data_IF_116636788986
#
_entry.id   IF_116636788986
#
_cell.length_a   1.000
_cell.length_b   1.000
_cell.length_c   1.000
_cell.angle_alpha   90.00
_cell.angle_beta   90.00
_cell.angle_gamma   90.00
#
_symmetry.space_group_name_H-M   'P 1'
#
loop_
_entity.id
_entity.type
_entity.pdbx_description
1 polymer ?
#
# COMPACT_ATOMS: atom_id res chain seq x y z
N UNK A 1 0.69 -12.47 17.57
CA UNK A 1 1.04 -12.11 15.40
C UNK A 1 1.80 -10.89 15.65
N UNK A 2 2.83 -10.94 14.40
CA UNK A 2 3.26 -9.18 14.58
C UNK A 2 2.65 -8.54 13.51
N UNK A 3 1.46 -7.68 13.30
CA UNK A 3 1.09 -6.15 12.28
C UNK A 3 1.20 -5.42 11.97
N UNK A 4 0.98 -4.80 10.78
CA UNK A 4 1.38 -3.61 10.66
C UNK A 4 0.61 -2.30 11.04
N UNK A 5 0.99 -1.41 10.88
CA UNK A 5 0.31 -0.31 11.62
C UNK A 5 -1.53 -0.94 11.11
N UNK A 6 -1.49 -0.81 10.24
CA UNK A 6 -3.23 -0.97 9.58
C UNK A 6 -3.52 -1.94 10.44
N UNK A 7 -3.39 -2.87 11.24
CA UNK A 7 -3.48 -4.34 11.63
C UNK A 7 -3.41 -5.13 10.60
N UNK A 8 -2.87 -4.86 9.71
CA UNK A 8 -2.61 -6.61 8.76
C UNK A 8 -1.55 -7.03 8.91
N UNK A 9 -1.68 -7.87 9.22
CA UNK A 9 -1.14 -9.31 9.50
C UNK A 9 0.04 -9.62 8.64
N UNK A 10 1.62 -9.59 9.45
CA UNK A 10 2.49 -9.70 8.26
C UNK A 10 2.62 -10.64 6.96
N UNK A 11 2.07 -12.02 7.60
CA UNK A 11 1.93 -13.05 6.44
C UNK A 11 0.68 -12.83 5.26
N UNK A 12 0.03 -11.94 5.21
CA UNK A 12 -0.89 -11.35 3.97
C UNK A 12 0.00 -11.11 3.13
N UNK A 13 1.69 -10.91 3.60
CA UNK A 13 2.71 -10.39 2.26
C UNK A 13 3.74 -11.85 2.40
N UNK A 14 3.46 -12.80 3.19
CA UNK A 14 4.58 -13.96 3.68
C UNK A 14 5.19 -14.92 2.24
N UNK A 15 6.27 -14.90 2.38
CA UNK A 15 6.69 -15.65 1.03
C UNK A 15 6.87 -14.59 0.03
N UNK A 16 7.30 -13.26 -0.03
CA UNK A 16 7.21 -12.34 -0.69
C UNK A 16 8.63 -11.70 -0.43
N UNK A 17 9.15 -11.27 -1.13
CA UNK A 17 10.66 -10.42 -1.07
C UNK A 17 10.49 -9.12 -1.07
N UNK A 18 11.17 -8.37 -0.65
CA UNK A 18 10.75 -6.90 -0.65
C UNK A 18 12.19 -6.19 -1.01
N UNK A 19 12.22 -5.66 -1.95
CA UNK A 19 13.29 -4.64 -2.85
C UNK A 19 13.19 -3.36 -2.90
N UNK A 20 14.74 -2.57 -2.30
CA UNK A 20 14.44 -1.63 -2.50
C UNK A 20 15.00 -1.24 -4.30
N UNK A 21 13.85 -0.48 -4.96
CA UNK A 21 14.33 0.02 -6.11
C UNK A 21 14.26 1.70 -5.90
N UNK A 22 14.74 2.50 -6.55
CA UNK A 22 14.93 3.53 -6.62
C UNK A 22 14.15 4.50 -5.47
N UNK A 23 13.69 5.33 -5.15
CA UNK A 23 12.70 5.81 -3.92
C UNK A 23 11.31 4.74 -3.41
N UNK A 24 11.46 3.58 -3.39
CA UNK A 24 10.26 2.79 -2.95
C UNK A 24 11.00 1.75 -2.40
N UNK A 25 9.60 0.41 -2.26
CA UNK A 25 10.02 -0.67 -1.92
C UNK A 25 9.15 -1.28 -3.04
N UNK A 26 9.62 -2.53 -3.22
CA UNK A 26 8.50 -3.56 -4.35
C UNK A 26 8.53 -4.53 -4.13
N UNK A 27 7.66 -5.31 -3.68
CA UNK A 27 7.43 -6.40 -3.05
C UNK A 27 7.20 -7.84 -4.47
N UNK A 28 8.12 -8.74 -4.38
CA UNK A 28 8.77 -9.63 -5.70
C UNK A 28 8.45 -11.28 -5.34
N UNK A 29 8.33 -11.76 -6.05
CA UNK A 29 8.60 -13.37 -5.29
C UNK A 29 10.11 -14.05 -5.24
N UNK A 30 10.57 -14.74 -4.71
CA UNK A 30 11.56 -15.08 -4.36
C UNK A 30 13.00 -15.53 -5.32
N UNK A 31 12.00 -16.65 -6.31
CA UNK A 31 12.35 -16.28 -7.76
C UNK A 31 12.51 -15.56 -8.67
N UNK A 32 11.39 -14.45 -8.62
CA UNK A 32 11.17 -12.96 -9.73
C UNK A 32 13.06 -12.62 -8.98
N UNK A 33 13.46 -13.11 -8.00
CA UNK A 33 14.79 -11.89 -7.83
C UNK A 33 15.90 -12.81 -8.40
N UNK A 34 15.74 -13.91 -8.83
CA UNK A 34 16.85 -14.80 -9.35
C UNK A 34 17.21 -14.30 -10.74
N UNK A 35 16.18 -14.03 -11.28
CA UNK A 35 15.93 -13.53 -12.98
C UNK A 35 15.94 -12.11 -13.10
N UNK A 36 17.45 -11.40 -13.79
CA UNK A 36 17.12 -9.97 -14.38
C UNK A 36 17.28 -10.51 -15.39
N UNK A 37 16.27 -10.30 -16.36
CA UNK A 37 16.37 -9.85 -17.94
C UNK A 37 16.78 -8.25 -18.13
N UNK A 38 17.34 -8.22 -19.30
CA UNK A 38 18.05 -7.02 -19.87
C UNK A 38 16.74 -6.40 -19.94
N UNK A 39 16.52 -5.14 -19.35
CA UNK A 39 15.27 -4.10 -20.01
C UNK A 39 14.26 -3.70 -18.54
N UNK A 40 14.67 -4.92 -17.95
CA UNK A 40 13.45 -5.13 -16.88
C UNK A 40 13.14 -4.01 -16.03
N UNK A 41 12.32 -3.08 -16.22
CA UNK A 41 12.21 -1.41 -15.44
C UNK A 41 11.75 -1.94 -13.96
N UNK A 42 11.19 -2.82 -13.66
CA UNK A 42 10.87 -3.33 -12.15
C UNK A 42 10.72 -4.54 -11.86
N UNK A 43 10.69 -5.04 -10.90
CA UNK A 43 9.84 -6.42 -10.21
C UNK A 43 9.14 -6.36 -9.53
N UNK A 44 8.01 -7.06 -9.87
CA UNK A 44 6.97 -6.84 -9.03
C UNK A 44 6.06 -6.20 -8.94
N UNK A 45 5.34 -5.71 -7.79
CA UNK A 45 4.37 -4.69 -7.32
C UNK A 45 5.08 -3.61 -6.45
N UNK A 46 4.74 -2.74 -6.57
CA UNK A 46 5.19 -1.63 -6.31
C UNK A 46 4.27 -1.32 -4.73
N UNK A 47 4.95 -1.34 -3.82
CA UNK A 47 4.16 -1.13 -2.27
C UNK A 47 4.20 -0.28 -1.62
N UNK A 48 6.04 0.13 -1.31
CA UNK A 48 5.98 1.76 -0.44
C UNK A 48 6.51 2.46 -1.22
N UNK A 49 6.00 3.83 -1.26
CA UNK A 49 6.73 5.32 -2.01
C UNK A 49 7.15 5.93 -0.32
N UNK A 50 8.56 5.83 -1.28
CA UNK A 50 9.25 7.25 0.00
C UNK A 50 8.72 8.01 -0.31
N UNK A 51 8.65 8.65 0.99
CA UNK A 51 8.24 10.39 1.18
C UNK A 51 9.78 10.79 1.74
N UNK A 52 9.88 12.09 2.03
CA UNK A 52 10.91 13.07 2.81
C UNK A 52 11.11 12.28 4.25
N UNK A 53 9.40 12.29 4.69
CA UNK A 53 9.53 11.47 5.83
C UNK A 53 8.85 10.87 5.78
N UNK A 54 9.14 9.18 6.08
CA UNK A 54 9.02 7.72 5.96
C UNK A 54 8.21 7.35 4.60
N UNK A 55 7.55 6.66 4.89
CA UNK A 55 6.66 5.78 3.74
C UNK A 55 5.34 6.09 3.44
N UNK A 56 4.51 5.47 2.56
CA UNK A 56 3.27 5.50 2.58
C UNK A 56 2.77 4.15 1.18
N UNK A 57 2.19 3.57 1.77
CA UNK A 57 1.52 2.22 0.79
C UNK A 57 1.27 3.30 -0.47
N UNK A 58 1.64 2.58 -1.60
CA UNK A 58 0.71 2.65 -2.74
C UNK A 58 -0.79 2.04 -3.01
N UNK A 59 -1.41 2.46 -4.23
CA UNK A 59 -2.29 2.28 -4.34
C UNK A 59 -2.35 0.93 -4.74
N UNK A 60 -1.72 0.19 -5.34
CA UNK A 60 -1.28 -1.11 -5.66
C UNK A 60 -1.02 -1.91 -4.55
N UNK A 61 -0.38 -1.60 -3.40
CA UNK A 61 -0.27 -1.96 -2.13
C UNK A 61 -1.78 -2.23 -1.57
N UNK A 62 -2.65 -1.07 -1.74
CA UNK A 62 -3.88 -1.05 -1.18
C UNK A 62 -4.94 -1.83 -1.60
N UNK A 63 -4.79 -2.19 -2.66
CA UNK A 63 -5.25 -2.95 -3.76
C UNK A 63 -4.80 -4.57 -3.49
N UNK A 64 -3.82 -4.96 -2.82
CA UNK A 64 -3.04 -5.99 -2.55
C UNK A 64 -3.58 -6.36 -1.34
N UNK A 65 -3.68 -5.65 -0.06
CA UNK A 65 -3.64 -6.44 1.11
C UNK A 65 -4.33 -5.37 1.92
N UNK A 66 -5.05 -3.93 1.40
CA UNK A 66 -6.16 -3.27 2.26
C UNK A 66 -7.37 -3.65 2.73
N UNK A 67 -8.22 -4.12 2.10
CA UNK A 67 -9.28 -5.27 2.93
C UNK A 67 -8.69 -6.25 4.10
N UNK A 68 -7.73 -6.07 4.26
CA UNK A 68 -7.15 -6.96 5.81
C UNK A 68 -6.68 -5.92 6.82
N UNK A 69 -7.09 -4.82 6.47
CA UNK A 69 -6.93 -3.76 7.33
C UNK A 69 -7.91 -3.77 8.31
N UNK A 70 -7.80 -3.50 9.68
CA UNK A 70 -8.65 -3.51 11.16
C UNK A 70 -8.05 -2.37 11.34
N UNK A 71 -7.23 -1.46 11.26
CA UNK A 71 -6.70 -0.41 12.04
C UNK A 71 -7.00 1.05 11.17
N UNK A 72 -7.01 2.28 11.34
CA UNK A 72 -6.41 3.05 10.87
C UNK A 72 -7.28 2.83 9.19
N UNK A 73 -8.73 2.66 9.34
CA UNK A 73 -9.56 2.33 8.17
C UNK A 73 -11.07 3.54 8.30
N UNK A 74 -11.79 3.81 7.22
CA UNK A 74 -12.45 4.87 6.88
C UNK A 74 -13.36 4.10 5.82
N UNK A 75 -14.63 3.70 6.50
CA UNK A 75 -15.65 3.31 5.47
C UNK A 75 -16.64 4.27 4.83
N UNK A 76 -16.44 4.27 3.42
CA UNK A 76 -17.30 5.28 2.73
C UNK A 76 -18.54 4.93 2.56
N UNK A 77 -19.42 5.75 2.72
CA UNK A 77 -21.27 5.59 1.83
C UNK A 77 -20.79 5.88 0.13
N UNK A 78 -21.64 5.57 -0.13
CA UNK A 78 -22.01 5.61 -1.75
C UNK A 78 -21.49 6.98 -1.86
N UNK A 79 -22.50 8.00 -1.38
CA UNK A 79 -21.95 9.36 -2.28
C UNK A 79 -20.62 9.78 -2.27
N UNK A 80 -19.73 9.48 -0.87
CA UNK A 80 -18.61 9.52 -0.12
C UNK A 80 -17.54 8.87 -1.02
N UNK A 81 -17.97 7.35 -1.72
CA UNK A 81 -17.32 6.92 -2.78
C UNK A 81 -17.17 7.79 -3.91
N UNK A 82 -18.39 7.33 -4.72
CA UNK A 82 -18.33 8.32 -6.02
C UNK A 82 -17.27 9.81 -5.83
N UNK A 83 -17.27 10.63 -4.83
CA UNK A 83 -16.57 11.99 -4.66
C UNK A 83 -15.36 11.15 -4.72
N UNK A 84 -14.75 10.30 -3.56
CA UNK A 84 -13.63 9.79 -3.68
C UNK A 84 -12.63 9.38 -4.89
N UNK A 85 -13.50 8.47 -5.71
CA UNK A 85 -13.05 7.60 -7.16
C UNK A 85 -12.99 9.22 -7.89
N UNK A 86 -13.56 10.32 -8.08
CA UNK A 86 -13.40 11.31 -8.57
C UNK A 86 -11.99 12.17 -7.78
N UNK A 87 -11.20 11.81 -7.12
CA UNK A 87 -10.18 12.65 -6.42
C UNK A 87 -10.57 13.65 -5.51
N UNK A 88 -11.94 14.09 -5.29
CA UNK A 88 -12.31 14.58 -4.21
C UNK A 88 -11.64 14.51 -2.82
N UNK A 89 -11.79 15.76 -2.51
CA UNK A 89 -11.42 15.48 -0.84
C UNK A 89 -12.70 15.07 -0.27
N UNK A 90 -12.46 14.44 0.45
CA UNK A 90 -13.52 14.33 1.90
C UNK A 90 -13.59 14.75 3.08
N UNK A 91 -13.81 16.62 3.18
CA UNK A 91 -13.14 17.02 4.18
C UNK A 91 -13.43 16.24 5.67
N UNK A 92 -14.76 15.96 5.63
CA UNK A 92 -14.97 15.21 7.44
C UNK A 92 -13.98 14.05 7.77
N UNK A 93 -12.85 14.18 6.84
CA UNK A 93 -12.09 12.90 7.01
C UNK A 93 -10.47 14.03 7.36
N UNK A 94 -10.57 14.87 7.01
CA UNK A 94 -9.73 15.56 6.95
C UNK A 94 -9.36 16.31 8.27
N UNK A 95 -8.56 15.72 9.29
CA UNK A 95 -7.52 16.05 10.10
C UNK A 95 -7.28 14.62 11.04
N UNK A 96 -5.51 14.50 11.32
CA UNK A 96 -5.43 13.58 12.19
C UNK A 96 -3.59 13.44 11.97
N UNK A 97 -3.37 13.59 10.78
CA UNK A 97 -1.74 13.73 10.75
C UNK A 97 -1.54 12.05 10.14
N UNK A 98 -2.37 11.53 10.23
CA UNK A 98 -2.02 9.60 9.98
C UNK A 98 -2.85 9.62 8.52
N UNK A 99 -2.17 8.39 7.68
CA UNK A 99 -2.77 7.64 7.01
C UNK A 99 -3.66 6.94 7.03
N UNK A 100 -4.42 7.03 6.49
CA UNK A 100 -5.92 6.22 6.57
C UNK A 100 -6.00 4.93 5.37
N UNK A 101 -6.84 3.84 5.30
CA UNK A 101 -7.10 2.89 4.21
C UNK A 101 -8.63 3.54 4.34
N UNK A 102 -8.81 3.84 2.65
CA UNK A 102 -10.56 3.91 2.30
C UNK A 102 -10.71 2.69 2.14
N UNK A 103 -12.10 2.02 2.35
CA UNK A 103 -13.01 0.78 1.86
C UNK A 103 -14.27 1.45 1.48
#
# INVERSE_FOLDING_TARGET
MKSSRYGIPLEAIGGMAAVKEGKGINLTTPQALLIHPPGLVRRGISFIKELQRGGRLTSAAIRLIGTLATKEVVELNRDETERFLRGETLEEYRGGGVWVIVR
#
